data_IF_510318516740
#
_entry.id   IF_510318516740
#
_cell.length_a   1.000
_cell.length_b   1.000
_cell.length_c   1.000
_cell.angle_alpha   90.00
_cell.angle_beta   90.00
_cell.angle_gamma   90.00
#
_symmetry.space_group_name_H-M   'P 1'
#
loop_
_entity.id
_entity.type
_entity.pdbx_description
1 polymer ?
#
# COMPACT_ATOMS: atom_id res chain seq x y z
N UNK A 1 -15.84 -1.01 7.33
CA UNK A 1 -16.48 0.80 6.50
C UNK A 1 -17.40 1.09 6.94
N UNK A 2 -18.99 1.23 7.24
CA UNK A 2 -19.52 1.41 7.80
C UNK A 2 -19.75 2.40 9.01
N UNK A 3 -18.64 1.91 10.44
CA UNK A 3 -18.24 2.36 11.26
C UNK A 3 -17.53 3.74 10.67
N UNK A 4 -16.90 3.89 9.56
CA UNK A 4 -16.31 4.98 9.40
C UNK A 4 -16.61 5.90 8.20
N UNK A 5 -18.36 5.82 7.96
CA UNK A 5 -18.70 6.10 6.96
C UNK A 5 -17.96 6.10 5.56
N UNK A 6 -17.45 4.97 5.11
CA UNK A 6 -16.99 4.95 4.12
C UNK A 6 -17.81 3.34 3.35
N UNK A 7 -17.75 3.75 2.02
CA UNK A 7 -18.77 3.26 1.03
C UNK A 7 -17.61 1.64 0.47
N UNK A 8 -16.01 1.99 -0.21
CA UNK A 8 -15.53 0.77 -0.48
C UNK A 8 -13.88 1.32 0.31
N UNK A 9 -13.19 0.30 -0.22
CA UNK A 9 -11.98 -0.16 0.35
C UNK A 9 -10.87 0.10 -0.97
N UNK A 10 -10.29 0.87 -0.63
CA UNK A 10 -9.04 1.24 -1.77
C UNK A 10 -7.79 0.48 -1.39
N UNK A 11 -7.23 -0.95 -2.20
CA UNK A 11 -5.85 -0.98 -1.67
C UNK A 11 -4.61 0.09 -1.86
N UNK A 12 -3.97 0.15 -0.72
CA UNK A 12 -2.76 0.74 -0.45
C UNK A 12 -1.48 -0.09 -0.44
N UNK A 13 -0.33 -0.20 -1.42
CA UNK A 13 0.51 -1.45 -1.91
C UNK A 13 1.88 -0.32 -2.36
N UNK A 14 3.17 -1.14 -2.63
CA UNK A 14 3.87 -0.60 -3.59
C UNK A 14 4.32 -1.19 -4.46
N UNK A 15 4.00 -0.78 -5.36
CA UNK A 15 3.37 -1.90 -7.33
C UNK A 15 2.41 -1.82 -6.82
N UNK A 16 1.31 -1.93 -6.32
CA UNK A 16 0.28 -2.07 -5.94
C UNK A 16 -0.77 -2.64 -6.46
N UNK A 17 -0.65 -2.73 -7.99
CA UNK A 17 -1.47 -3.74 -9.29
C UNK A 17 -1.33 -4.69 -8.93
N UNK A 18 0.17 -5.06 -8.94
CA UNK A 18 0.71 -6.39 -8.41
C UNK A 18 0.08 -7.03 -7.62
N UNK A 19 -0.42 -6.43 -6.03
CA UNK A 19 -1.19 -7.34 -5.19
C UNK A 19 -2.51 -7.29 -5.54
N UNK A 20 -3.03 -6.45 -5.56
CA UNK A 20 -4.69 -6.27 -6.43
C UNK A 20 -4.89 -7.33 -6.91
N UNK A 21 -3.68 -7.65 -8.13
CA UNK A 21 -4.34 -8.36 -9.03
C UNK A 21 -4.29 -9.86 -8.29
N UNK A 22 -3.80 -10.22 -7.58
CA UNK A 22 -3.31 -11.57 -7.03
C UNK A 22 -4.64 -11.45 -5.69
N UNK A 23 -4.91 -10.38 -5.16
CA UNK A 23 -6.46 -10.53 -4.36
C UNK A 23 -7.31 -10.97 -5.01
N UNK A 24 -7.97 -10.32 -6.42
CA UNK A 24 -8.66 -10.31 -7.17
C UNK A 24 -8.77 -11.48 -7.86
N UNK A 25 -7.45 -12.56 -8.46
CA UNK A 25 -7.83 -13.98 -8.56
C UNK A 25 -8.12 -14.64 -7.59
N UNK A 26 -7.40 -14.60 -6.31
CA UNK A 26 -7.94 -15.29 -5.16
C UNK A 26 -9.71 -15.29 -4.83
N UNK A 27 -9.70 -14.05 -4.94
CA UNK A 27 -11.38 -13.63 -4.88
C UNK A 27 -12.08 -14.23 -5.94
N UNK A 28 -12.10 -14.78 -7.31
CA UNK A 28 -12.36 -15.29 -8.60
C UNK A 28 -12.97 -16.57 -8.25
N UNK A 29 -11.24 -17.50 -7.56
CA UNK A 29 -11.15 -18.89 -7.08
C UNK A 29 -12.32 -18.77 -6.48
N UNK A 30 -12.15 -18.55 -4.88
CA UNK A 30 -12.90 -18.77 -4.26
C UNK A 30 -14.39 -18.18 -4.11
N UNK A 31 -14.74 -17.42 -5.29
CA UNK A 31 -16.10 -17.32 -5.16
C UNK A 31 -16.79 -16.27 -3.95
N UNK A 32 -15.48 -15.62 -3.35
CA UNK A 32 -16.07 -14.53 -2.11
C UNK A 32 -17.05 -13.54 -3.23
N UNK A 33 -18.17 -13.76 -3.02
CA UNK A 33 -18.97 -12.52 -3.42
C UNK A 33 -18.67 -11.19 -2.78
N UNK A 34 -18.61 -10.80 -1.73
CA UNK A 34 -18.25 -9.43 -1.50
C UNK A 34 -16.96 -8.76 -0.81
N UNK A 35 -16.37 -8.89 -1.73
CA UNK A 35 -15.26 -8.32 -1.66
C UNK A 35 -15.45 -6.05 -1.51
N UNK A 36 -14.92 -5.79 -0.72
CA UNK A 36 -14.99 -4.79 -0.07
C UNK A 36 -13.78 -3.58 -1.33
N UNK A 37 -12.88 -4.49 -1.69
CA UNK A 37 -11.57 -3.69 -2.44
C UNK A 37 -12.95 -2.90 -3.58
N UNK A 38 -12.12 -1.93 -4.40
CA UNK A 38 -12.06 -1.57 -5.46
C UNK A 38 -11.71 -2.10 -6.59
N UNK A 39 -12.62 -2.64 -7.39
CA UNK A 39 -11.81 -3.46 -8.52
C UNK A 39 -10.61 -3.22 -9.15
N UNK A 40 -10.47 -1.67 -9.33
CA UNK A 40 -9.05 -1.26 -9.92
C UNK A 40 -8.45 -0.32 -9.51
N UNK A 41 -8.65 0.93 -8.73
CA UNK A 41 -8.66 1.93 -8.16
C UNK A 41 -7.50 1.18 -7.33
N UNK A 42 -5.93 1.88 -6.80
CA UNK A 42 -5.40 1.92 -6.06
C UNK A 42 -4.48 3.26 -5.61
N UNK A 43 -3.76 3.24 -4.26
CA UNK A 43 -3.12 3.85 -4.17
C UNK A 43 -1.79 3.22 -4.07
N UNK A 44 -0.81 3.51 -4.79
CA UNK A 44 0.38 3.20 -4.83
C UNK A 44 1.48 4.42 -4.40
N UNK A 45 2.07 3.46 -3.62
CA UNK A 45 3.33 3.94 -3.09
C UNK A 45 4.55 4.10 -3.49
N UNK A 46 4.79 3.27 -4.75
CA UNK A 46 5.59 3.72 -5.39
C UNK A 46 5.66 5.45 -6.11
N UNK A 47 4.52 5.38 -6.21
CA UNK A 47 4.14 6.88 -7.09
C UNK A 47 4.14 8.10 -6.29
N UNK A 48 3.82 7.33 -5.07
CA UNK A 48 3.88 8.26 -3.81
C UNK A 48 5.33 9.01 -3.16
N UNK A 49 5.77 8.04 -3.24
CA UNK A 49 7.12 7.99 -2.83
C UNK A 49 8.26 8.23 -4.11
N UNK A 50 7.80 8.32 -5.40
CA UNK A 50 8.46 9.11 -6.33
C UNK A 50 8.19 10.49 -6.20
N UNK A 51 7.02 11.16 -6.05
CA UNK A 51 6.89 12.75 -5.74
C UNK A 51 7.31 13.39 -4.57
N UNK A 52 7.14 11.85 -3.37
CA UNK A 52 7.82 13.28 -1.97
C UNK A 52 8.46 13.23 -1.76
N UNK A 53 9.65 12.05 -1.97
CA UNK A 53 11.28 11.18 -1.83
C UNK A 53 11.94 11.43 -2.79
N UNK A 54 11.47 11.31 -4.13
CA UNK A 54 12.58 10.87 -5.22
C UNK A 54 12.63 9.32 -5.72
N UNK A 55 12.17 8.61 -4.60
CA UNK A 55 12.26 7.14 -4.11
C UNK A 55 11.15 6.18 -5.00
N UNK A 56 11.52 5.02 -6.00
CA UNK A 56 10.48 4.48 -6.32
C UNK A 56 11.14 2.25 -5.46
N UNK A 57 11.81 2.47 -4.64
CA UNK A 57 12.03 1.11 -3.92
C UNK A 57 11.58 1.49 -2.55
N UNK A 58 11.11 0.59 -2.23
CA UNK A 58 10.31 0.58 -0.81
C UNK A 58 11.46 1.19 -0.09
N UNK A 59 12.34 -0.06 -0.06
CA UNK A 59 13.55 0.04 1.20
C UNK A 59 14.54 1.63 1.37
N UNK A 60 14.22 2.19 -0.02
CA UNK A 60 14.83 3.84 0.11
C UNK A 60 13.95 4.82 0.01
N UNK A 61 12.70 4.28 -0.27
CA UNK A 61 11.69 5.14 0.17
C UNK A 61 11.70 5.27 1.65
N UNK A 62 11.19 4.01 2.11
CA UNK A 62 11.22 3.90 4.14
C UNK A 62 12.24 5.02 4.60
N UNK A 63 13.65 4.41 3.73
CA UNK A 63 15.30 5.01 4.48
C UNK A 63 14.85 6.75 4.04
N UNK A 64 14.50 7.24 2.85
CA UNK A 64 14.21 8.71 2.89
C UNK A 64 13.45 9.51 3.51
N UNK A 65 11.99 8.85 3.57
CA UNK A 65 11.15 9.40 4.61
C UNK A 65 11.71 9.16 6.25
N UNK A 66 12.95 8.97 6.46
CA UNK A 66 13.17 8.89 7.65
C UNK A 66 13.00 7.68 8.71
N UNK A 67 12.38 6.72 7.64
CA UNK A 67 11.75 5.20 8.34
C UNK A 67 12.95 4.45 8.65
N UNK A 68 13.14 3.76 9.35
CA UNK A 68 14.11 2.50 9.46
C UNK A 68 13.61 1.63 8.61
N UNK A 69 14.98 0.77 7.75
CA UNK A 69 14.61 -0.55 7.23
C UNK A 69 15.88 -1.55 7.86
N UNK A 70 15.37 -2.82 7.92
CA UNK A 70 15.44 -3.94 7.93
C UNK A 70 15.73 -5.22 6.75
N UNK A 71 17.31 -4.98 6.43
CA UNK A 71 16.83 -5.95 5.57
C UNK A 71 16.94 -7.55 5.60
N UNK A 72 17.04 -8.23 6.44
CA UNK A 72 16.83 -8.76 7.09
C UNK A 72 15.15 -9.66 7.27
N UNK A 73 14.21 -8.76 7.21
CA UNK A 73 13.13 -8.92 7.26
C UNK A 73 12.16 -8.71 6.13
N UNK A 74 13.05 -7.90 5.25
CA UNK A 74 12.80 -7.66 3.75
C UNK A 74 12.16 -9.22 3.19
N UNK A 75 11.23 -8.98 2.37
CA UNK A 75 10.62 -10.21 1.54
C UNK A 75 9.19 -10.74 2.85
N UNK A 76 9.02 -10.06 3.83
CA UNK A 76 8.06 -10.81 4.94
C UNK A 76 6.78 -9.72 3.96
N UNK A 77 5.80 -10.49 3.86
CA UNK A 77 4.60 -9.84 3.83
C UNK A 77 3.95 -9.18 5.01
N UNK A 78 4.20 -9.65 6.11
CA UNK A 78 4.31 -8.79 7.46
C UNK A 78 4.90 -7.31 7.79
N UNK A 79 6.48 -7.60 7.21
CA UNK A 79 7.59 -6.29 7.47
C UNK A 79 7.06 -5.20 6.39
N UNK A 80 6.46 -5.66 5.07
CA UNK A 80 6.56 -4.70 3.93
C UNK A 80 5.09 -3.80 3.93
N UNK A 81 4.23 -4.85 4.11
CA UNK A 81 3.14 -3.88 4.82
C UNK A 81 3.11 -2.99 5.83
N UNK A 82 3.92 -3.57 7.03
CA UNK A 82 3.99 -2.38 7.85
C UNK A 82 4.77 -1.06 7.49
N UNK A 83 5.98 -1.93 6.68
CA UNK A 83 6.69 -0.28 6.37
C UNK A 83 5.89 0.71 5.20
N UNK A 84 5.07 -0.18 4.20
CA UNK A 84 4.33 0.60 3.36
C UNK A 84 3.22 1.49 3.81
N UNK A 85 2.52 0.44 4.92
CA UNK A 85 1.45 1.67 5.77
C UNK A 85 2.00 2.75 6.26
N UNK A 86 3.66 2.70 7.31
CA UNK A 86 4.18 3.83 7.37
C UNK A 86 4.43 5.09 6.59
N UNK A 87 5.03 4.25 5.49
CA UNK A 87 5.39 5.49 4.33
C UNK A 87 4.13 6.13 3.80
N UNK A 88 2.80 4.93 3.75
CA UNK A 88 1.81 5.75 3.13
C UNK A 88 1.39 7.39 4.07
N UNK A 89 1.42 6.32 5.46
CA UNK A 89 0.79 7.58 6.70
C UNK A 89 1.59 8.65 6.54
N UNK A 90 3.08 8.61 6.78
CA UNK A 90 3.80 9.72 6.34
C UNK A 90 3.78 10.75 5.21
N UNK A 91 3.97 10.40 4.36
CA UNK A 91 3.58 11.22 2.76
C UNK A 91 2.20 12.01 3.09
N UNK A 92 0.82 10.95 3.68
CA UNK A 92 -0.31 11.53 3.77
C UNK A 92 0.09 12.72 4.60
N UNK A 93 0.72 12.17 5.44
CA UNK A 93 0.35 13.61 7.11
C UNK A 93 1.44 14.60 6.60
N UNK A 94 2.03 14.54 5.62
CA UNK A 94 2.75 15.71 5.30
C UNK A 94 1.89 16.67 3.87
N UNK A 95 1.17 16.34 3.39
CA UNK A 95 0.86 16.43 2.26
C UNK A 95 0.08 17.93 2.76
N UNK A 96 0.11 19.49 2.03
CA UNK A 96 -0.55 20.32 2.94
C UNK A 96 -2.50 20.21 2.40
N UNK A 97 -3.25 20.77 3.39
CA UNK A 97 -4.71 20.36 3.06
C UNK A 97 -4.87 21.90 2.24
#
# INVERSE_FOLDING_TARGET
MKKYGCQRAILVGHNAHFDLGFVNAAVARTGHKRNPFHPFSVFDTVTLAGIAYGQTVLARAATAAGLGWDANEAHSAVYDTEQTARLFCTIANAWPR
#
